data_IF_482779364811
#
_entry.id   IF_482779364811
#
_cell.length_a   1.000
_cell.length_b   1.000
_cell.length_c   1.000
_cell.angle_alpha   90.00
_cell.angle_beta   90.00
_cell.angle_gamma   90.00
#
_symmetry.space_group_name_H-M   'P 1'
#
loop_
_entity.id
_entity.type
_entity.pdbx_description
1 polymer ?
#
# COMPACT_ATOMS: atom_id res chain seq x y z
N UNK A 1 7.02 3.85 -12.01
CA UNK A 1 7.78 4.95 -11.50
C UNK A 1 6.94 6.23 -11.44
N UNK A 2 6.20 6.64 -12.59
CA UNK A 2 5.80 8.24 -12.73
C UNK A 2 4.41 8.03 -11.71
N UNK A 3 3.80 7.53 -11.46
CA UNK A 3 2.92 7.46 -10.28
C UNK A 3 3.34 7.06 -8.98
N UNK A 4 4.57 6.52 -8.50
CA UNK A 4 4.66 6.59 -7.13
C UNK A 4 6.03 8.41 -6.63
N UNK A 5 6.22 8.74 -7.99
CA UNK A 5 7.21 9.85 -7.70
C UNK A 5 6.47 10.84 -7.62
N UNK A 6 5.05 10.83 -8.25
CA UNK A 6 3.91 11.77 -8.34
C UNK A 6 3.59 11.88 -6.70
N UNK A 7 2.90 10.28 -5.99
CA UNK A 7 2.44 10.55 -4.73
C UNK A 7 3.93 11.35 -3.88
N UNK A 8 4.88 10.37 -4.08
CA UNK A 8 6.11 11.33 -3.53
C UNK A 8 6.04 12.86 -3.36
N UNK A 9 5.86 13.42 -4.54
CA UNK A 9 5.62 14.86 -4.54
C UNK A 9 4.27 15.56 -4.23
N UNK A 10 3.22 14.55 -3.42
CA UNK A 10 2.32 15.13 -3.25
C UNK A 10 0.93 15.32 -4.60
N UNK A 11 1.36 15.11 -5.66
CA UNK A 11 0.87 15.43 -6.90
C UNK A 11 -0.14 13.55 -6.78
N UNK A 12 -1.34 13.97 -6.20
CA UNK A 12 -2.16 12.54 -6.43
C UNK A 12 -2.80 12.52 -7.23
N UNK A 13 -3.46 13.52 -8.24
CA UNK A 13 -3.92 13.91 -9.77
C UNK A 13 -3.30 13.38 -10.82
N UNK A 14 -1.96 13.50 -10.50
CA UNK A 14 -0.98 13.20 -12.13
C UNK A 14 -0.53 11.68 -11.46
N UNK A 15 -0.63 11.13 -10.23
CA UNK A 15 -0.33 9.58 -10.24
C UNK A 15 -1.41 9.21 -10.92
N UNK A 16 -3.03 9.28 -10.55
CA UNK A 16 -3.95 8.79 -10.90
C UNK A 16 -3.65 7.89 -12.76
N UNK A 17 -3.58 8.64 -13.92
CA UNK A 17 -3.68 7.67 -15.09
C UNK A 17 -2.14 7.12 -15.32
N UNK A 18 -0.90 7.65 -14.84
CA UNK A 18 -0.19 6.24 -14.64
C UNK A 18 -0.15 5.14 -13.80
N UNK A 19 -0.84 5.13 -12.55
CA UNK A 19 -1.20 3.69 -11.79
C UNK A 19 -2.13 3.03 -12.25
N UNK A 20 -3.33 3.74 -12.84
CA UNK A 20 -4.43 2.88 -13.80
C UNK A 20 -3.66 1.74 -14.70
N UNK A 21 -2.88 2.74 -15.74
CA UNK A 21 -1.88 1.65 -16.90
C UNK A 21 -0.61 0.52 -16.38
N UNK A 22 -0.64 1.30 -14.63
CA UNK A 22 0.54 0.27 -14.69
C UNK A 22 -0.45 -1.15 -13.78
N UNK A 23 -1.75 -1.18 -12.64
CA UNK A 23 -2.63 -1.88 -12.72
C UNK A 23 -3.19 -2.85 -13.90
N UNK A 24 -3.67 -1.64 -14.82
CA UNK A 24 -4.16 -2.77 -16.06
C UNK A 24 -3.20 -3.64 -16.90
N UNK A 25 -1.42 -3.18 -16.95
CA UNK A 25 -0.46 -3.97 -17.31
C UNK A 25 -0.23 -5.31 -16.46
N UNK A 26 -0.30 -4.72 -15.05
CA UNK A 26 0.48 -6.11 -14.00
C UNK A 26 -1.00 -6.75 -14.07
N UNK A 27 -2.28 -6.79 -14.34
CA UNK A 27 -3.42 -7.88 -13.86
C UNK A 27 -3.71 -8.58 -15.59
N UNK A 28 -2.77 -7.76 -16.82
CA UNK A 28 -2.64 -8.70 -18.11
C UNK A 28 -2.06 -9.43 -18.22
N UNK A 29 -0.44 -9.31 -17.09
CA UNK A 29 0.49 -10.35 -17.16
C UNK A 29 0.83 -11.05 -16.28
N UNK A 30 -0.17 -11.41 -15.24
CA UNK A 30 -0.61 -12.70 -14.57
C UNK A 30 0.19 -12.31 -12.86
N UNK A 31 0.98 -10.87 -13.24
CA UNK A 31 2.04 -10.72 -12.61
C UNK A 31 1.73 -10.36 -10.57
N UNK A 32 1.37 -11.55 -9.82
CA UNK A 32 0.61 -11.56 -8.84
C UNK A 32 1.35 -10.32 -7.73
N UNK A 33 2.73 -9.88 -7.40
CA UNK A 33 3.20 -9.02 -6.58
C UNK A 33 3.10 -7.79 -6.97
N UNK A 34 3.22 -7.57 -8.65
CA UNK A 34 2.93 -6.49 -9.25
C UNK A 34 1.71 -6.11 -9.10
N UNK A 35 0.83 -7.15 -9.37
CA UNK A 35 -0.64 -7.22 -9.39
C UNK A 35 -1.48 -6.05 -8.02
N UNK A 36 -0.61 -6.86 -7.18
CA UNK A 36 -1.06 -6.22 -5.69
C UNK A 36 -0.29 -5.32 -5.55
N UNK A 37 1.22 -4.95 -6.00
CA UNK A 37 1.77 -3.14 -5.29
C UNK A 37 0.66 -2.47 -6.31
N UNK A 38 0.71 -2.18 -7.71
CA UNK A 38 -0.21 -1.60 -8.66
C UNK A 38 -1.25 -1.01 -8.31
N UNK A 39 -2.11 -1.61 -7.62
CA UNK A 39 -3.57 -1.61 -6.97
C UNK A 39 -3.22 -0.88 -6.04
N UNK A 40 -2.70 -1.17 -4.72
CA UNK A 40 -2.20 -0.01 -3.38
C UNK A 40 -1.68 1.06 -4.27
N UNK A 41 -0.81 1.12 -5.14
CA UNK A 41 -0.63 2.44 -6.08
C UNK A 41 -1.73 3.37 -6.14
N UNK A 42 -2.41 2.81 -7.00
CA UNK A 42 -4.00 2.98 -7.83
C UNK A 42 -4.69 3.50 -7.08
N UNK A 43 -4.95 2.66 -5.45
CA UNK A 43 -5.72 3.31 -4.44
C UNK A 43 -4.99 4.51 -3.73
N UNK A 44 -4.00 4.70 -3.50
CA UNK A 44 -3.24 5.96 -3.11
C UNK A 44 -3.20 6.68 -3.66
N UNK A 45 -3.11 6.96 -4.99
CA UNK A 45 -3.83 7.93 -5.67
C UNK A 45 -5.37 8.31 -5.88
N UNK A 46 -6.05 7.48 -5.96
CA UNK A 46 -7.66 7.63 -5.99
C UNK A 46 -8.06 8.42 -4.82
N UNK A 47 -7.43 7.62 -3.63
CA UNK A 47 -8.15 8.80 -1.98
C UNK A 47 -6.88 9.97 -2.28
N UNK A 48 -5.84 10.15 -2.66
CA UNK A 48 -4.82 11.29 -2.53
C UNK A 48 -5.90 12.44 -3.19
N UNK A 49 -6.90 12.16 -4.36
CA UNK A 49 -7.17 13.25 -4.81
C UNK A 49 -8.27 13.92 -3.92
N UNK A 50 -8.76 13.34 -2.62
CA UNK A 50 -10.15 13.79 -2.05
C UNK A 50 -11.42 13.36 -3.08
N UNK A 51 -11.76 13.15 -4.40
CA UNK A 51 -12.50 13.00 -4.49
C UNK A 51 -13.29 11.72 -4.52
N UNK A 52 -14.94 11.84 -3.96
CA UNK A 52 -15.72 11.16 -3.34
C UNK A 52 -15.80 9.49 -4.02
N UNK A 53 -16.19 9.93 -5.39
CA UNK A 53 -15.98 8.24 -6.24
C UNK A 53 -14.99 8.08 -6.13
N UNK A 54 -13.62 8.48 -6.20
CA UNK A 54 -12.04 8.10 -6.24
C UNK A 54 -11.76 7.46 -5.07
N UNK A 55 -12.65 7.60 -3.63
CA UNK A 55 -12.18 6.93 -2.31
C UNK A 55 -12.92 6.30 -2.35
N UNK A 56 -14.23 5.89 -2.94
CA UNK A 56 -15.29 4.52 -2.72
C UNK A 56 -14.35 3.41 -3.54
N UNK A 57 -13.69 4.03 -5.01
CA UNK A 57 -12.87 2.80 -5.70
C UNK A 57 -11.71 2.12 -4.77
N UNK A 58 -10.96 3.35 -4.02
CA UNK A 58 -9.73 2.72 -3.12
C UNK A 58 -10.28 2.16 -2.21
N UNK A 59 -11.58 2.58 -1.42
CA UNK A 59 -11.90 1.58 -0.57
C UNK A 59 -12.49 0.36 -1.06
N UNK A 60 -12.93 -0.29 -2.38
CA UNK A 60 -12.59 -1.47 -2.72
C UNK A 60 -11.32 -2.00 -3.37
N UNK A 61 -10.55 -1.30 -3.72
CA UNK A 61 -9.24 -1.63 -4.19
C UNK A 61 -8.37 -2.52 -2.73
N UNK A 62 -8.43 -1.76 -1.82
CA UNK A 62 -7.25 -1.78 -1.05
C UNK A 62 -7.61 -2.94 0.13
N UNK A 63 -8.84 -3.30 0.73
CA UNK A 63 -9.06 -4.52 1.13
C UNK A 63 -8.59 -6.07 0.32
N UNK A 64 -9.16 -6.13 -1.05
CA UNK A 64 -8.45 -7.30 -1.76
C UNK A 64 -7.36 -7.17 -2.31
N UNK A 65 -6.46 -6.09 -2.41
CA UNK A 65 -4.76 -6.27 -2.59
C UNK A 65 -4.70 -6.56 -0.73
N UNK A 66 -4.99 -6.39 -0.03
CA UNK A 66 -4.58 -7.33 1.26
C UNK A 66 -4.89 -7.95 1.59
N UNK A 67 -6.26 -8.88 1.11
CA UNK A 67 -6.65 -9.93 0.80
C UNK A 67 -5.48 -10.87 -0.01
N UNK A 68 -5.02 -10.54 -0.85
CA UNK A 68 -4.10 -11.48 -1.39
C UNK A 68 -2.83 -11.37 -1.54
N UNK A 69 -2.88 -9.47 -0.97
CA UNK A 69 -0.97 -10.20 -0.20
C UNK A 69 -0.78 -11.11 0.70
N UNK A 70 -1.73 -11.17 1.87
CA UNK A 70 -2.08 -11.83 3.31
C UNK A 70 -2.12 -13.51 1.95
N UNK A 71 -3.06 -13.87 1.35
CA UNK A 71 -3.05 -15.25 0.65
C UNK A 71 -1.86 -15.61 0.13
N UNK A 72 -0.69 -14.57 -0.42
CA UNK A 72 0.31 -15.07 -1.12
C UNK A 72 1.86 -15.24 -0.47
N UNK A 73 1.54 -14.51 0.77
CA UNK A 73 2.67 -14.32 1.78
C UNK A 73 3.27 -13.51 1.35
N UNK A 74 3.06 -12.26 0.80
CA UNK A 74 3.47 -11.24 0.51
C UNK A 74 3.81 -10.37 1.44
N UNK A 75 4.47 -10.62 2.71
CA UNK A 75 4.45 -9.46 4.06
C UNK A 75 5.11 -8.03 3.65
N UNK A 76 6.13 -8.01 2.81
CA UNK A 76 6.62 -6.15 2.03
C UNK A 76 4.96 -5.91 1.75
N UNK A 77 4.57 -6.43 1.57
CA UNK A 77 3.01 -5.26 0.78
C UNK A 77 1.70 -5.43 2.02
N UNK A 78 1.69 -6.43 2.62
CA UNK A 78 1.18 -6.67 3.96
C UNK A 78 0.60 -5.39 4.60
N UNK A 79 1.90 -4.70 5.29
CA UNK A 79 2.03 -3.65 5.75
C UNK A 79 1.62 -2.37 5.15
N UNK A 80 2.25 -2.06 4.21
CA UNK A 80 1.63 -0.79 3.83
C UNK A 80 0.19 -0.94 3.05
N UNK A 81 -0.31 -2.14 3.18
CA UNK A 81 -1.55 -2.31 2.86
C UNK A 81 -2.90 -1.73 3.79
N UNK A 82 -1.75 -2.74 4.43
CA UNK A 82 -2.80 -2.32 6.24
C UNK A 82 -2.86 -0.62 6.47
N UNK A 83 -1.94 -0.30 6.44
CA UNK A 83 -1.97 1.33 6.74
C UNK A 83 -2.95 1.90 5.69
N UNK A 84 -2.56 1.78 4.54
CA UNK A 84 -3.80 2.53 3.39
C UNK A 84 -5.38 1.60 3.91
N UNK A 85 -5.35 0.61 4.11
CA UNK A 85 -6.94 0.14 4.87
C UNK A 85 -7.24 1.13 6.32
N UNK A 86 -6.38 1.00 7.00
CA UNK A 86 -6.40 2.06 7.78
C UNK A 86 -6.73 3.98 7.93
N UNK A 87 -5.96 4.30 6.83
CA UNK A 87 -6.26 5.65 6.21
C UNK A 87 -7.68 6.06 5.63
N UNK A 88 -8.42 4.50 5.15
CA UNK A 88 -9.81 4.74 4.16
C UNK A 88 -11.16 4.02 5.16
N UNK A 89 -10.86 3.25 6.56
CA UNK A 89 -11.53 3.15 7.33
C UNK A 89 -11.32 3.10 8.43
N UNK A 90 -12.32 4.58 8.97
CA UNK A 90 -11.63 4.77 10.23
C UNK A 90 -12.23 3.76 11.77
N UNK A 91 -13.17 3.02 10.98
CA UNK A 91 -13.88 2.16 12.48
C UNK A 91 -12.78 1.27 12.75
N UNK A 92 -12.31 0.43 11.22
CA UNK A 92 -11.23 -0.44 11.75
C UNK A 92 -9.89 0.04 11.59
N UNK A 93 -9.42 1.44 11.90
CA UNK A 93 -8.33 1.73 11.86
C UNK A 93 -7.20 1.39 13.14
N UNK A 94 -7.92 1.21 14.19
CA UNK A 94 -7.16 1.42 15.17
C UNK A 94 -6.85 -0.53 15.31
N UNK A 95 -7.78 -1.15 15.07
CA UNK A 95 -7.20 -2.78 14.53
C UNK A 95 -6.68 -3.35 13.39
N UNK A 96 -6.53 -2.56 12.34
CA UNK A 96 -5.36 -2.70 11.51
C UNK A 96 -4.19 -2.09 11.64
N UNK A 97 -3.87 -0.81 12.15
CA UNK A 97 -2.95 -0.18 12.65
C UNK A 97 -1.95 -1.50 13.68
N UNK A 98 -2.66 -1.99 14.64
CA UNK A 98 -2.48 -2.53 15.33
C UNK A 98 -1.52 -4.31 14.71
N UNK A 99 -2.43 -4.72 13.97
CA UNK A 99 -2.05 -5.71 12.55
C UNK A 99 -0.69 -5.30 12.11
N UNK A 100 -0.80 -4.04 11.70
CA UNK A 100 0.39 -3.45 11.36
C UNK A 100 1.68 -3.39 12.27
N UNK A 101 1.56 -3.07 12.99
CA UNK A 101 2.75 -2.80 13.92
C UNK A 101 3.42 -4.07 14.69
N UNK A 102 2.03 -5.42 14.68
CA UNK A 102 2.79 -6.90 14.90
C UNK A 102 3.34 -7.10 13.62
N UNK A 103 3.48 -6.65 12.56
CA UNK A 103 3.51 -7.26 11.14
C UNK A 103 5.15 -6.83 11.12
N UNK A 104 4.96 -5.40 11.44
CA UNK A 104 6.60 -4.77 10.90
C UNK A 104 7.80 -5.05 12.14
N UNK A 105 7.20 -5.46 13.65
CA UNK A 105 7.85 -5.96 14.49
C UNK A 105 8.43 -7.65 14.00
N UNK A 106 7.38 -8.15 13.79
CA UNK A 106 8.05 -9.38 13.24
C UNK A 106 9.03 -9.46 12.23
N UNK A 107 8.67 -8.48 11.13
CA UNK A 107 9.32 -8.11 9.61
C UNK A 107 11.25 -7.89 10.56
N UNK A 108 10.96 -6.93 11.44
CA UNK A 108 12.47 -6.32 12.25
C UNK A 108 12.97 -7.57 12.63
N UNK A 109 12.81 -8.40 13.42
CA UNK A 109 13.43 -9.37 14.42
C UNK A 109 13.30 -10.41 13.33
N UNK A 110 13.35 -10.40 12.01
CA UNK A 110 13.87 -11.21 11.14
C UNK A 110 15.23 -10.48 10.11
N UNK A 111 15.11 -9.03 10.28
CA UNK A 111 15.99 -8.17 9.48
C UNK A 111 16.99 -8.56 10.16
N UNK A 112 18.33 -8.10 9.48
CA UNK A 112 19.96 -7.97 9.83
C UNK A 112 19.74 -6.52 10.09
N UNK A 113 20.91 -6.35 11.12
CA UNK A 113 21.30 -5.39 11.97
C UNK A 113 21.08 -4.10 11.22
N UNK A 114 21.76 -4.32 9.84
CA UNK A 114 21.38 -2.52 8.87
C UNK A 114 20.32 -2.43 8.37
N UNK A 115 19.25 -3.44 8.12
CA UNK A 115 17.93 -3.58 8.28
C UNK A 115 17.74 -2.62 8.75
N UNK A 116 17.22 -3.34 10.29
CA UNK A 116 16.91 -2.85 11.22
C UNK A 116 16.90 -1.39 11.66
N UNK A 117 18.37 -1.10 11.78
CA UNK A 117 18.55 0.72 11.80
C UNK A 117 18.17 1.15 10.87
N UNK A 118 17.78 0.70 9.02
CA UNK A 118 17.71 1.92 8.57
C UNK A 118 16.19 1.91 8.88
N UNK A 119 15.13 0.45 9.09
CA UNK A 119 13.85 0.52 9.16
C UNK A 119 13.14 1.59 10.40
N UNK A 120 14.15 1.64 11.34
CA UNK A 120 13.69 2.74 12.51
C UNK A 120 14.50 4.21 12.29
N UNK A 121 15.37 4.50 11.20
CA UNK A 121 15.48 5.48 10.92
C UNK A 121 14.69 7.05 9.53
N UNK A 122 13.65 5.34 9.19
CA UNK A 122 12.86 6.23 8.17
C UNK A 122 11.40 6.71 8.60
N UNK A 123 11.60 7.73 7.78
CA UNK A 123 9.91 8.11 8.08
C UNK A 123 9.24 7.72 7.47
N UNK A 124 9.30 6.18 6.65
CA UNK A 124 8.40 5.99 5.99
C UNK A 124 7.75 4.57 6.78
N UNK A 125 8.72 3.85 7.58
CA UNK A 125 8.09 3.06 8.06
C UNK A 125 8.09 3.34 9.91
N UNK A 126 6.46 2.81 10.18
CA UNK A 126 5.76 3.16 11.14
C UNK A 126 5.95 2.07 12.77
N UNK A 127 7.63 2.10 12.74
CA UNK A 127 8.20 1.27 13.69
C UNK A 127 8.21 1.95 15.03
#
# INVERSE_FOLDING_TARGET
MTAEVALMTGDAVAAVGPAEQAAALAARRGALRHSVKSRLVLAAALAGTGAAEAGERAAVLVPAALADARTAGLRSLTWPAGLLAADLDPAAAVRLRAEVTAELHALSLRSDPQGRRLARESAWVPL
#
